data_IF_106496962216
#
_entry.id   IF_106496962216
#
_cell.length_a   1.000
_cell.length_b   1.000
_cell.length_c   1.000
_cell.angle_alpha   90.00
_cell.angle_beta   90.00
_cell.angle_gamma   90.00
#
_symmetry.space_group_name_H-M   'P 1'
#
loop_
_entity.id
_entity.type
_entity.pdbx_description
1 polymer ?
#
# COMPACT_ATOMS: atom_id res chain seq x y z
N UNK A 1 6.47 -12.76 -0.27
CA UNK A 1 7.16 -11.26 0.31
C UNK A 1 6.01 -10.07 -0.15
N UNK A 2 5.96 -9.33 0.34
CA UNK A 2 5.16 -7.88 0.06
C UNK A 2 6.39 -6.94 -0.72
N UNK A 3 7.54 -7.10 -0.72
CA UNK A 3 7.92 -6.45 -1.17
C UNK A 3 8.27 -5.44 -2.69
N UNK A 4 7.77 -4.27 -2.66
CA UNK A 4 7.63 -3.26 -3.88
C UNK A 4 8.85 -3.73 -5.09
N UNK A 5 8.04 -3.54 -6.17
CA UNK A 5 9.11 -3.62 -7.67
C UNK A 5 9.38 -1.95 -7.64
N UNK A 6 10.41 -1.47 -7.56
CA UNK A 6 10.88 -0.42 -8.02
C UNK A 6 11.12 0.09 -9.34
N UNK A 7 10.31 1.09 -9.87
CA UNK A 7 10.28 1.12 -11.30
C UNK A 7 11.02 2.71 -11.07
N UNK A 8 12.03 2.86 -11.87
CA UNK A 8 12.63 4.12 -12.11
C UNK A 8 11.95 5.02 -13.25
N UNK A 9 11.50 6.21 -13.30
CA UNK A 9 10.50 7.36 -13.92
C UNK A 9 11.58 8.86 -13.72
N UNK A 10 12.64 8.97 -14.41
CA UNK A 10 13.26 10.54 -14.02
C UNK A 10 14.34 10.33 -12.73
N UNK A 11 14.11 11.09 -11.97
CA UNK A 11 14.19 11.35 -10.71
C UNK A 11 13.03 10.37 -9.67
N UNK A 12 12.29 9.85 -10.08
CA UNK A 12 11.07 9.76 -9.45
C UNK A 12 10.93 8.04 -9.23
N UNK A 13 10.59 7.32 -8.21
CA UNK A 13 10.68 6.22 -8.32
C UNK A 13 9.19 5.37 -7.91
N UNK A 14 8.73 4.97 -8.55
CA UNK A 14 6.93 4.60 -8.92
C UNK A 14 7.32 2.92 -8.59
N UNK A 15 6.18 2.28 -7.70
CA UNK A 15 6.22 1.02 -7.35
C UNK A 15 4.75 0.87 -6.68
N UNK A 16 4.71 -0.54 -7.24
CA UNK A 16 2.96 -1.53 -6.81
C UNK A 16 3.26 -1.87 -5.12
N UNK A 17 2.39 -1.57 -4.45
CA UNK A 17 2.14 -2.41 -3.00
C UNK A 17 1.04 -3.19 -2.65
N UNK A 18 1.56 -4.66 -2.75
CA UNK A 18 -0.22 -5.26 -3.04
C UNK A 18 -0.41 -5.57 -1.45
N UNK A 19 -1.82 -5.18 -1.11
CA UNK A 19 -1.93 -5.90 0.34
C UNK A 19 -3.46 -6.21 0.60
N UNK A 20 -3.60 -6.80 1.07
CA UNK A 20 -5.05 -7.44 1.77
C UNK A 20 -6.15 -6.32 1.34
N UNK A 21 -7.05 -6.61 0.86
CA UNK A 21 -8.72 -5.60 1.21
C UNK A 21 -8.93 -5.02 2.33
N UNK A 22 -8.49 -6.37 3.61
CA UNK A 22 -8.70 -6.01 5.17
C UNK A 22 -7.74 -5.13 5.63
N UNK A 23 -6.47 -5.38 4.93
CA UNK A 23 -5.88 -4.17 5.51
C UNK A 23 -6.35 -3.10 5.00
N UNK A 24 -6.86 -2.57 3.82
CA UNK A 24 -7.02 -1.31 3.10
C UNK A 24 -8.16 -0.91 4.19
N UNK A 25 -8.92 -1.66 4.39
CA UNK A 25 -10.11 -1.18 5.06
C UNK A 25 -10.28 -0.92 6.59
N UNK A 26 -9.22 -1.66 7.33
CA UNK A 26 -8.67 -1.37 8.93
C UNK A 26 -7.70 -0.49 9.25
N UNK A 27 -6.70 -0.22 7.94
CA UNK A 27 -5.60 0.36 8.03
C UNK A 27 -4.48 -0.11 8.63
N UNK A 28 -3.11 -0.05 8.09
CA UNK A 28 -1.86 -0.71 9.00
C UNK A 28 -0.85 0.13 8.39
N UNK A 29 0.03 -0.25 9.23
CA UNK A 29 1.22 0.20 9.04
C UNK A 29 2.06 -0.70 8.05
N UNK A 30 2.98 -0.39 6.97
CA UNK A 30 3.89 -1.08 6.13
C UNK A 30 5.39 -0.57 6.22
N UNK A 31 6.32 -1.51 6.78
CA UNK A 31 7.49 -1.39 6.67
C UNK A 31 8.45 -1.58 5.07
N UNK A 32 9.02 -0.59 4.51
CA UNK A 32 9.45 -0.45 3.17
C UNK A 32 10.24 0.12 3.27
N UNK A 33 11.49 -0.92 2.52
CA UNK A 33 13.24 -0.34 1.84
C UNK A 33 12.78 0.39 0.93
N UNK A 34 13.35 1.14 1.06
CA UNK A 34 13.28 2.40 -0.53
C UNK A 34 14.79 2.06 -0.76
N UNK A 35 14.78 1.86 -2.42
CA UNK A 35 15.81 2.06 -3.21
C UNK A 35 17.14 2.80 -2.71
N UNK A 36 17.23 3.76 -1.58
CA UNK A 36 18.03 4.34 -0.61
C UNK A 36 18.73 3.59 -0.04
N UNK A 37 17.89 2.21 0.72
CA UNK A 37 18.38 1.65 1.68
C UNK A 37 18.01 2.01 2.84
N UNK A 38 17.03 2.74 3.25
CA UNK A 38 16.46 3.59 4.52
C UNK A 38 14.87 2.72 4.17
N UNK A 39 14.51 2.36 5.83
CA UNK A 39 13.24 1.99 6.38
C UNK A 39 12.39 3.33 6.00
N UNK A 40 11.33 2.55 5.74
CA UNK A 40 10.28 3.78 5.35
C UNK A 40 9.01 3.08 6.04
N UNK A 41 8.47 3.66 7.28
CA UNK A 41 7.35 3.62 7.72
C UNK A 41 5.86 4.07 6.54
N UNK A 42 5.35 3.20 5.64
CA UNK A 42 4.18 3.87 5.39
C UNK A 42 3.06 3.66 6.32
N UNK A 43 2.27 4.22 6.51
CA UNK A 43 0.70 4.79 7.02
C UNK A 43 -0.27 4.69 6.38
N UNK A 44 -0.98 3.33 6.11
CA UNK A 44 -1.85 3.41 5.49
C UNK A 44 -3.16 3.40 6.01
N UNK A 45 -3.79 4.48 6.18
CA UNK A 45 -4.97 4.87 6.62
C UNK A 45 -6.23 4.05 6.62
N UNK A 46 -7.05 3.77 7.42
CA UNK A 46 -8.24 2.87 7.11
C UNK A 46 -9.42 3.25 5.86
N UNK A 47 -9.99 2.49 5.56
CA UNK A 47 -10.86 3.27 4.25
C UNK A 47 -9.65 3.64 2.56
N UNK A 48 -8.48 3.50 2.72
CA UNK A 48 -7.93 2.91 1.75
C UNK A 48 -8.44 2.46 0.41
N UNK A 49 -8.63 2.89 -0.72
CA UNK A 49 -9.46 2.49 -1.68
C UNK A 49 -8.27 1.76 -2.38
N UNK A 50 -8.21 0.28 -2.86
CA UNK A 50 -7.54 0.05 -4.01
C UNK A 50 -7.34 0.69 -5.55
N UNK A 51 -6.31 0.95 -5.59
CA UNK A 51 -5.83 1.89 -6.62
C UNK A 51 -5.27 3.28 -5.70
N UNK A 52 -5.01 3.79 -5.07
CA UNK A 52 -4.92 4.88 -4.79
C UNK A 52 -3.18 4.55 -4.09
N UNK A 53 -2.39 5.97 -4.51
CA UNK A 53 -1.25 6.19 -5.09
C UNK A 53 -0.48 7.32 -3.95
N UNK A 54 0.47 6.52 -3.09
CA UNK A 54 0.43 7.61 -1.87
C UNK A 54 1.74 8.32 -2.49
N UNK A 55 2.35 9.00 -2.35
CA UNK A 55 3.49 10.04 -2.71
C UNK A 55 4.40 10.30 -1.74
N UNK A 56 5.78 10.19 -1.55
CA UNK A 56 6.64 10.32 -0.59
C UNK A 56 7.46 11.44 -0.96
N UNK A 57 7.66 12.52 -0.90
CA UNK A 57 8.55 13.14 -1.37
C UNK A 57 9.76 13.04 -0.56
N UNK A 58 11.29 13.24 -1.49
CA UNK A 58 12.60 13.19 -1.06
C UNK A 58 12.84 11.71 -0.48
N UNK A 59 12.09 10.70 -1.28
CA UNK A 59 12.64 9.31 -1.36
C UNK A 59 12.67 8.86 -2.42
N UNK A 60 13.28 9.67 -3.18
CA UNK A 60 12.99 9.67 -5.12
C UNK A 60 14.77 9.01 -5.50
N UNK A 61 15.36 9.07 -6.15
CA UNK A 61 16.65 9.08 -6.77
C UNK A 61 17.00 10.74 -6.72
N UNK A 62 18.21 10.78 -6.05
CA UNK A 62 18.92 11.98 -6.03
C UNK A 62 19.56 12.82 -7.07
N UNK A 63 19.00 13.56 -7.51
CA UNK A 63 19.63 14.48 -8.60
C UNK A 63 21.13 15.21 -8.52
N UNK A 64 21.75 15.06 -9.02
CA UNK A 64 22.66 15.61 -8.84
C UNK A 64 23.15 16.95 -9.14
N UNK A 65 22.40 17.50 -10.21
CA UNK A 65 22.17 18.66 -10.72
C UNK A 65 21.41 19.78 -9.68
N UNK A 66 20.26 19.67 -9.30
CA UNK A 66 19.17 20.00 -8.21
C UNK A 66 19.60 19.96 -6.89
N UNK A 67 20.26 18.96 -6.82
CA UNK A 67 20.55 18.61 -5.11
C UNK A 67 19.88 17.85 -4.07
N UNK A 68 18.02 18.03 -5.18
CA UNK A 68 16.86 17.33 -4.75
C UNK A 68 16.43 15.83 -4.85
N UNK A 69 16.38 14.84 -3.67
CA UNK A 69 15.60 13.83 -4.14
C UNK A 69 14.35 14.00 -5.10
N UNK A 70 14.21 12.96 -6.21
CA UNK A 70 12.52 12.82 -6.68
C UNK A 70 11.67 12.26 -5.39
N UNK A 71 10.34 12.04 -6.14
CA UNK A 71 9.13 11.30 -5.29
C UNK A 71 9.28 9.98 -5.29
N UNK A 72 8.84 9.58 -4.42
CA UNK A 72 8.24 7.77 -4.49
C UNK A 72 7.12 7.23 -4.67
N UNK A 73 6.42 6.92 -5.32
CA UNK A 73 5.10 7.04 -5.70
C UNK A 73 5.09 5.22 -5.67
N UNK A 74 4.21 5.15 -4.45
CA UNK A 74 3.46 4.04 -3.95
C UNK A 74 2.01 4.00 -4.48
N UNK A 75 1.89 2.99 -5.54
CA UNK A 75 0.48 2.40 -5.64
C UNK A 75 -0.19 0.97 -4.87
N UNK A 76 -1.35 1.56 -4.75
CA UNK A 76 -1.55 0.72 -3.66
C UNK A 76 -2.55 -0.31 -3.99
N UNK A 77 -2.33 -1.95 -4.60
CA UNK A 77 -3.18 -2.79 -4.91
C UNK A 77 -4.06 -3.48 -3.81
N UNK A 78 -5.22 -3.41 -4.07
CA UNK A 78 -6.00 -4.59 -3.25
C UNK A 78 -6.11 -6.21 -3.74
N UNK A 79 -5.60 -7.18 -2.75
CA UNK A 79 -5.58 -8.08 -2.97
C UNK A 79 -7.02 -8.95 -2.06
N UNK A 80 -7.84 -9.81 -3.11
CA UNK A 80 -8.43 -10.71 -2.42
C UNK A 80 -8.07 -11.79 -1.91
N UNK A 81 -7.49 -11.84 -0.59
CA UNK A 81 -7.43 -13.22 0.54
C UNK A 81 -7.68 -14.22 -0.05
N UNK A 82 -7.29 -15.40 0.01
CA UNK A 82 -8.09 -16.87 -0.10
C UNK A 82 -8.60 -17.38 1.16
N UNK A 83 -9.86 -17.28 1.56
CA UNK A 83 -9.86 -18.17 2.86
C UNK A 83 -10.44 -19.10 2.48
N UNK A 84 -10.27 -20.79 2.85
CA UNK A 84 -10.91 -22.00 3.04
C UNK A 84 -11.76 -21.99 4.52
N UNK A 85 -11.12 -21.56 5.20
CA UNK A 85 -11.99 -21.73 6.72
C UNK A 85 -13.32 -21.34 6.75
N UNK A 86 -14.83 -22.25 6.58
CA UNK A 86 -15.79 -21.96 6.61
C UNK A 86 -16.18 -21.01 8.27
N UNK A 87 -15.28 -21.21 9.19
CA UNK A 87 -15.63 -20.32 10.49
C UNK A 87 -15.54 -19.05 9.91
N UNK A 88 -14.42 -18.60 9.43
CA UNK A 88 -13.97 -17.16 8.85
C UNK A 88 -14.99 -17.11 8.35
N UNK A 89 -15.23 -17.55 7.07
CA UNK A 89 -16.11 -17.04 6.05
C UNK A 89 -17.54 -16.74 6.49
N UNK A 90 -18.09 -17.42 8.01
CA UNK A 90 -19.32 -17.29 8.12
C UNK A 90 -18.85 -15.87 8.80
N UNK A 91 -17.50 -15.21 9.65
CA UNK A 91 -17.68 -14.32 10.60
C UNK A 91 -18.02 -12.70 9.28
N UNK A 92 -17.31 -13.15 8.05
CA UNK A 92 -16.59 -12.53 6.83
C UNK A 92 -18.75 -12.02 6.48
N UNK A 93 -19.18 -13.22 6.39
CA UNK A 93 -20.79 -13.11 6.29
C UNK A 93 -21.39 -12.01 7.20
N UNK A 94 -21.47 -11.96 8.47
CA UNK A 94 -21.89 -11.51 9.51
C UNK A 94 -21.41 -9.85 9.16
N UNK A 95 -20.10 -9.76 8.84
CA UNK A 95 -19.60 -8.37 8.74
C UNK A 95 -20.06 -8.15 7.13
N UNK A 96 -20.22 -8.35 6.41
CA UNK A 96 -20.70 -8.17 5.31
C UNK A 96 -22.34 -7.34 4.95
N UNK A 97 -23.33 -8.58 5.68
CA UNK A 97 -24.54 -7.91 6.02
C UNK A 97 -24.75 -7.01 7.12
N UNK A 98 -23.94 -6.77 8.09
CA UNK A 98 -24.57 -5.56 8.70
C UNK A 98 -23.57 -4.14 8.08
N UNK A 99 -22.34 -4.53 7.17
CA UNK A 99 -22.10 -3.41 6.17
C UNK A 99 -23.48 -2.62 5.67
N UNK A 100 -24.09 -3.84 4.87
CA UNK A 100 -25.35 -3.73 3.62
C UNK A 100 -26.52 -3.14 5.05
N UNK A 101 -26.13 -3.26 5.87
CA UNK A 101 -27.63 -2.82 6.75
C UNK A 101 -27.38 -1.16 6.98
N UNK A 102 -25.78 -0.81 7.05
CA UNK A 102 -25.69 0.65 7.55
C UNK A 102 -25.78 1.17 6.49
N UNK A 103 -25.77 1.18 5.05
CA UNK A 103 -25.93 1.66 3.80
C UNK A 103 -27.03 2.36 3.10
#
# INVERSE_FOLDING_TARGET
>A
PNDPTWIRDGDNIKSNLKLSIFDLLLGTEVPIITPLEKTLLLNIPKGTKPGTTFSVPSHGVPNVNTKRPGVLYIKIEGVMPTIQDENTLQKIKEIRDEINRST
#
